data_IF_024696687119
#
_entry.id   IF_024696687119
#
_cell.length_a   1.000
_cell.length_b   1.000
_cell.length_c   1.000
_cell.angle_alpha   90.00
_cell.angle_beta   90.00
_cell.angle_gamma   90.00
#
_symmetry.space_group_name_H-M   'P 1'
#
loop_
_entity.id
_entity.type
_entity.pdbx_description
1 polymer ?
#
# COMPACT_ATOMS: atom_id res chain seq x y z
N UNK A 1 -5.40 5.62 -6.43
CA UNK A 1 -6.29 5.18 -5.36
C UNK A 1 -6.41 3.58 -6.13
N UNK A 2 -6.81 3.36 -7.40
CA UNK A 2 -6.82 1.98 -7.79
C UNK A 2 -5.85 1.78 -8.76
N UNK A 3 -4.99 0.61 -9.11
CA UNK A 3 -4.25 0.53 -9.93
C UNK A 3 -4.70 -1.18 -10.76
N UNK A 4 -3.88 -0.95 -12.34
CA UNK A 4 -3.20 -0.16 -12.57
C UNK A 4 -4.08 1.50 -13.29
N UNK A 5 -3.44 2.64 -13.71
CA UNK A 5 -4.25 3.55 -13.62
C UNK A 5 -4.89 3.87 -15.28
N UNK A 6 -5.94 2.24 -15.25
CA UNK A 6 -6.50 2.70 -16.82
C UNK A 6 -7.54 3.61 -16.78
N UNK A 7 -8.24 3.88 -15.82
CA UNK A 7 -8.94 5.32 -15.94
C UNK A 7 -8.68 6.76 -16.19
N UNK A 8 -7.22 6.81 -16.43
CA UNK A 8 -6.65 8.09 -16.65
C UNK A 8 -6.45 8.38 -15.22
N UNK A 9 -6.74 9.96 -14.78
CA UNK A 9 -7.03 10.46 -13.71
C UNK A 9 -8.08 10.30 -12.82
N UNK A 10 -9.12 9.36 -13.05
CA UNK A 10 -9.89 9.06 -12.25
C UNK A 10 -9.70 8.58 -11.09
N UNK A 11 -9.12 8.20 -10.41
CA UNK A 11 -8.55 7.25 -9.23
C UNK A 11 -7.95 7.84 -8.64
N UNK A 12 -7.30 9.06 -9.28
CA UNK A 12 -5.77 9.61 -8.28
C UNK A 12 -6.53 10.75 -7.43
N UNK A 13 -5.79 10.67 -6.46
CA UNK A 13 -6.78 11.05 -4.79
C UNK A 13 -7.26 12.75 -4.79
N UNK A 14 -6.37 13.85 -5.88
CA UNK A 14 -6.82 14.83 -6.02
C UNK A 14 -7.83 15.35 -6.44
N UNK A 15 -7.91 14.46 -7.77
CA UNK A 15 -9.07 14.34 -8.30
C UNK A 15 -10.30 13.97 -8.25
N UNK A 16 -10.64 12.72 -6.93
CA UNK A 16 -11.28 12.66 -6.64
C UNK A 16 -11.53 13.40 -5.28
N UNK A 17 -10.85 14.33 -4.38
CA UNK A 17 -11.25 15.10 -3.43
C UNK A 17 -11.67 16.20 -4.37
N UNK A 18 -11.09 16.87 -5.19
CA UNK A 18 -12.08 17.68 -6.01
C UNK A 18 -13.46 17.84 -6.90
N UNK A 19 -13.67 16.65 -7.43
CA UNK A 19 -14.95 15.61 -7.82
C UNK A 19 -16.16 16.29 -6.41
N UNK A 20 -15.80 15.05 -5.39
CA UNK A 20 -16.15 15.27 -4.10
C UNK A 20 -17.07 16.53 -3.81
N UNK A 21 -15.78 17.54 -3.76
CA UNK A 21 -15.58 18.89 -3.26
C UNK A 21 -16.24 19.84 -4.04
N UNK A 22 -16.39 19.63 -5.28
CA UNK A 22 -17.69 20.19 -6.31
C UNK A 22 -19.01 19.79 -6.33
N UNK A 23 -19.17 18.33 -5.70
CA UNK A 23 -20.26 18.37 -5.41
C UNK A 23 -20.99 18.69 -3.94
N UNK A 24 -20.34 19.35 -3.08
CA UNK A 24 -20.74 20.31 -2.45
C UNK A 24 -20.12 19.33 -0.68
N UNK A 25 -19.40 18.57 -0.76
CA UNK A 25 -18.89 18.25 0.32
C UNK A 25 -17.52 18.52 0.97
N UNK A 26 -17.60 18.89 2.10
CA UNK A 26 -16.37 19.72 2.54
C UNK A 26 -15.25 18.74 3.34
N UNK A 27 -14.40 18.98 3.14
CA UNK A 27 -12.80 18.29 2.96
C UNK A 27 -12.29 19.06 4.23
N UNK A 28 -11.96 18.79 4.96
CA UNK A 28 -11.06 18.86 6.26
C UNK A 28 -9.64 18.26 6.39
N UNK A 29 -8.68 18.54 6.11
CA UNK A 29 -7.42 17.64 6.34
C UNK A 29 -6.40 18.19 7.04
N UNK A 30 -5.80 17.67 7.97
CA UNK A 30 -5.08 17.72 9.34
C UNK A 30 -3.36 16.97 8.82
N UNK A 31 -2.56 17.95 8.59
CA UNK A 31 -1.46 16.77 8.07
C UNK A 31 -0.29 17.37 9.32
N UNK A 32 0.41 16.56 9.45
CA UNK A 32 2.31 16.75 9.96
C UNK A 32 2.48 17.73 9.34
N UNK A 33 3.01 18.94 9.88
CA UNK A 33 4.43 19.79 9.55
C UNK A 33 5.45 19.42 9.94
N UNK A 34 6.40 18.85 9.57
CA UNK A 34 7.79 18.47 9.45
C UNK A 34 9.02 19.55 9.94
N UNK A 35 9.61 19.16 9.78
CA UNK A 35 11.04 19.80 9.98
C UNK A 35 11.67 20.17 8.79
N UNK A 36 11.82 21.10 7.72
CA UNK A 36 12.17 20.86 6.52
C UNK A 36 13.45 20.55 6.08
N UNK A 37 14.19 20.59 7.58
CA UNK A 37 15.83 20.57 7.20
C UNK A 37 16.03 18.85 7.62
N UNK A 38 15.18 18.27 8.16
CA UNK A 38 15.45 17.09 8.79
C UNK A 38 14.66 16.13 7.86
N UNK A 39 13.39 16.21 7.34
CA UNK A 39 12.04 15.03 6.23
C UNK A 39 11.98 16.38 5.18
N UNK A 40 12.17 15.35 3.98
CA UNK A 40 11.78 15.65 2.70
C UNK A 40 10.01 15.24 2.04
N UNK A 41 9.19 15.46 3.23
CA UNK A 41 7.92 14.93 2.76
C UNK A 41 7.43 16.01 2.30
N UNK A 42 7.62 17.95 2.38
CA UNK A 42 7.08 18.60 1.81
C UNK A 42 5.33 19.12 1.78
N UNK A 43 4.82 19.08 3.21
CA UNK A 43 3.88 19.13 3.62
C UNK A 43 2.80 20.47 2.85
N UNK A 44 3.92 21.64 2.91
CA UNK A 44 3.52 22.89 2.13
C UNK A 44 3.38 22.56 0.41
N UNK A 45 3.94 22.35 0.26
CA UNK A 45 3.14 21.96 -1.24
C UNK A 45 1.84 20.70 -1.33
N UNK A 46 2.17 19.66 -0.54
CA UNK A 46 0.66 19.16 -0.35
C UNK A 46 -0.56 19.75 -0.04
N UNK A 47 -0.30 20.87 1.02
CA UNK A 47 -1.18 22.06 1.27
C UNK A 47 -1.39 22.81 0.38
N UNK A 48 -0.76 23.52 -0.28
CA UNK A 48 -1.03 24.05 -1.37
C UNK A 48 -2.18 23.53 -2.43
N UNK A 49 -1.24 22.35 -3.21
CA UNK A 49 -2.00 21.59 -4.23
C UNK A 49 -3.34 21.48 -3.46
N UNK A 50 -3.51 20.59 -2.65
CA UNK A 50 -5.14 20.33 -2.09
C UNK A 50 -5.95 21.45 -1.96
N UNK A 51 -5.10 22.36 -1.23
CA UNK A 51 -5.89 23.83 -1.33
C UNK A 51 -6.40 24.56 -2.31
N UNK A 52 -5.98 24.24 -3.26
CA UNK A 52 -6.25 25.01 -4.52
C UNK A 52 -7.36 24.19 -5.47
N UNK A 53 -7.08 22.89 -5.50
CA UNK A 53 -8.06 22.10 -5.86
C UNK A 53 -9.47 22.80 -5.60
N UNK A 54 -10.34 23.47 -4.59
CA UNK A 54 -11.59 23.86 -4.55
C UNK A 54 -11.83 24.64 -3.18
N UNK A 55 -12.84 25.51 -3.03
CA UNK A 55 -12.86 26.19 -1.40
C UNK A 55 -12.98 25.51 -0.81
N UNK A 56 -14.07 24.47 -0.64
CA UNK A 56 -14.60 23.13 0.34
C UNK A 56 -13.26 22.51 1.17
N UNK A 57 -12.20 22.82 0.32
CA UNK A 57 -10.82 21.81 0.95
C UNK A 57 -10.56 22.26 1.72
N UNK A 58 -10.33 22.05 3.05
CA UNK A 58 -9.06 22.90 3.78
C UNK A 58 -8.52 21.74 4.83
N UNK A 59 -6.68 22.80 4.90
CA UNK A 59 -5.53 22.21 4.54
C UNK A 59 -5.04 22.66 5.88
N UNK A 60 -4.98 22.20 7.28
CA UNK A 60 -3.89 22.67 8.37
C UNK A 60 -2.92 22.03 8.82
N UNK A 61 -1.74 22.88 8.97
CA UNK A 61 -0.11 21.63 9.35
C UNK A 61 0.15 22.25 10.68
N UNK A 62 0.27 20.79 11.46
CA UNK A 62 0.70 21.28 13.07
C UNK A 62 1.47 20.00 13.39
N UNK A 63 2.85 20.39 13.93
CA UNK A 63 3.01 21.50 14.94
C UNK A 63 3.82 22.50 14.27
N UNK A 64 3.75 24.23 14.60
CA UNK A 64 4.55 24.81 14.38
C UNK A 64 5.95 24.66 15.75
N UNK A 65 6.90 23.87 15.21
CA UNK A 65 8.34 23.84 15.48
C UNK A 65 8.54 25.17 16.46
N UNK A 66 8.60 25.56 17.29
CA UNK A 66 9.46 26.00 18.61
C UNK A 66 10.18 25.90 19.51
N UNK A 67 11.32 26.31 19.91
CA UNK A 67 12.27 25.65 20.50
C UNK A 67 11.59 25.28 22.13
N UNK A 68 11.04 26.57 22.21
CA UNK A 68 10.18 25.74 23.99
C UNK A 68 9.27 24.89 23.77
N UNK A 69 8.84 24.60 23.12
CA UNK A 69 7.13 23.76 23.11
C UNK A 69 7.53 22.43 23.23
N UNK A 70 8.92 21.90 23.00
CA UNK A 70 9.36 20.58 23.20
C UNK A 70 8.89 19.54 21.79
N UNK A 71 7.99 20.20 20.69
CA UNK A 71 7.82 19.89 19.36
C UNK A 71 8.38 18.94 18.58
N UNK A 72 10.05 19.52 18.24
CA UNK A 72 10.71 19.17 17.96
C UNK A 72 11.10 17.59 17.74
N UNK A 73 10.89 16.82 18.24
CA UNK A 73 11.11 15.49 18.56
C UNK A 73 9.95 14.30 18.05
N UNK A 74 8.62 15.03 18.05
CA UNK A 74 7.34 14.35 18.22
C UNK A 74 6.58 14.78 16.71
N UNK A 75 5.88 13.82 16.34
CA UNK A 75 4.92 13.91 14.90
C UNK A 75 3.15 13.56 15.30
N UNK A 76 2.73 14.11 14.27
CA UNK A 76 1.43 13.49 14.52
C UNK A 76 1.07 12.16 13.28
N UNK A 77 1.10 11.28 14.18
CA UNK A 77 1.68 9.77 13.22
C UNK A 77 0.28 8.99 12.63
N UNK A 78 -1.07 9.47 13.53
CA UNK A 78 -2.06 8.51 12.72
C UNK A 78 -2.62 8.84 11.43
N UNK A 79 -3.17 7.85 10.93
CA UNK A 79 -3.34 7.74 9.60
C UNK A 79 -4.99 7.47 9.62
N UNK A 80 -5.95 8.29 9.47
CA UNK A 80 -6.95 8.67 9.14
C UNK A 80 -7.76 9.13 8.36
N UNK A 81 -8.85 8.65 7.52
CA UNK A 81 -9.80 8.43 6.74
C UNK A 81 -11.49 8.60 7.39
N UNK A 82 -12.03 9.47 7.57
CA UNK A 82 -13.21 9.28 8.21
C UNK A 82 -14.35 10.08 7.10
N UNK A 83 -15.30 9.16 6.38
CA UNK A 83 -16.46 9.64 5.27
C UNK A 83 -17.28 9.43 6.40
N UNK A 84 -18.26 11.22 6.66
CA UNK A 84 -19.48 11.31 7.01
C UNK A 84 -19.77 11.22 8.83
N UNK A 85 -18.42 11.13 9.50
CA UNK A 85 -19.02 10.36 10.77
C UNK A 85 -19.33 8.60 10.78
N UNK A 86 -19.67 7.96 9.86
CA UNK A 86 -19.83 7.10 9.98
C UNK A 86 -19.04 5.81 9.18
N UNK A 87 -18.23 6.00 8.27
CA UNK A 87 -17.29 4.98 8.06
C UNK A 87 -16.01 5.56 8.70
N UNK A 88 -15.03 4.86 9.05
CA UNK A 88 -13.53 5.38 9.65
C UNK A 88 -12.24 4.28 8.94
N UNK A 89 -11.55 4.73 8.50
CA UNK A 89 -10.15 4.04 8.41
C UNK A 89 -9.14 4.45 9.21
N UNK A 90 -8.63 3.54 10.22
CA UNK A 90 -7.30 3.38 10.59
C UNK A 90 -6.51 2.65 10.69
N UNK A 91 -5.17 2.60 10.80
CA UNK A 91 -3.95 1.84 10.54
C UNK A 91 -2.61 2.48 9.88
N UNK A 92 -1.47 1.59 9.52
CA UNK A 92 -0.57 2.28 9.48
C UNK A 92 -0.59 2.99 7.98
N UNK A 93 -0.96 2.60 7.13
CA UNK A 93 -0.84 3.23 5.93
C UNK A 93 -1.31 4.48 5.51
N UNK A 94 -0.45 5.55 4.69
CA UNK A 94 -1.03 6.55 4.65
C UNK A 94 -0.79 6.45 2.88
N UNK A 95 -2.16 8.06 2.86
CA UNK A 95 -2.10 8.29 1.48
C UNK A 95 -1.28 8.85 1.14
N UNK A 96 0.29 8.45 0.56
CA UNK A 96 1.40 8.82 -0.18
C UNK A 96 1.93 7.78 -0.91
N UNK A 97 3.07 8.53 -1.75
CA UNK A 97 3.69 7.34 -2.65
C UNK A 97 4.50 6.26 -1.67
N UNK A 98 4.18 5.29 -2.57
CA UNK A 98 5.57 4.16 -2.18
C UNK A 98 4.75 3.02 -1.39
N UNK A 99 3.08 3.74 -0.33
CA UNK A 99 2.28 3.13 0.32
C UNK A 99 1.20 1.76 -0.36
N UNK A 100 1.07 1.95 -1.64
CA UNK A 100 0.61 1.25 -2.15
C UNK A 100 1.13 -0.35 -3.18
N UNK A 101 0.89 -1.65 -2.44
CA UNK A 101 0.97 -2.92 -2.83
C UNK A 101 0.23 -3.89 -2.82
N UNK A 102 0.40 -5.02 -3.24
CA UNK A 102 -0.36 -6.10 -3.29
C UNK A 102 0.44 -7.28 -2.64
N UNK A 103 -0.24 -8.30 -2.52
CA UNK A 103 0.34 -9.63 -1.81
C UNK A 103 1.22 -10.58 -2.45
N UNK A 104 1.44 -9.89 -3.89
CA UNK A 104 2.44 -10.46 -4.54
C UNK A 104 3.53 -9.53 -4.36
N UNK A 105 4.10 -8.60 -3.92
CA UNK A 105 5.02 -7.85 -3.55
C UNK A 105 5.95 -7.55 -4.49
N UNK A 106 5.81 -7.32 -5.55
CA UNK A 106 6.60 -7.18 -6.86
C UNK A 106 7.35 -6.12 -6.44
N UNK A 107 9.25 -6.78 -7.04
CA UNK A 107 9.90 -6.05 -7.01
C UNK A 107 10.43 -5.24 -8.19
N UNK A 108 10.12 -5.45 -9.06
CA UNK A 108 10.34 -4.66 -10.71
C UNK A 108 8.90 -4.12 -11.09
N UNK A 109 9.13 -3.36 -11.99
CA UNK A 109 7.52 -2.23 -12.57
C UNK A 109 8.44 -1.43 -13.87
N UNK A 110 8.61 -2.54 -15.07
CA UNK A 110 9.43 -1.72 -15.79
C UNK A 110 8.14 -1.64 -17.15
N UNK A 111 6.93 -1.63 -16.62
CA UNK A 111 6.02 -1.29 -17.27
C UNK A 111 5.91 -2.55 -18.62
N UNK A 112 4.80 -2.41 -19.48
CA UNK A 112 4.50 -3.50 -20.55
C UNK A 112 5.61 -3.58 -21.54
N UNK A 113 6.69 -3.91 -21.00
CA UNK A 113 7.30 -5.26 -22.09
C UNK A 113 5.89 -6.23 -22.15
N UNK A 114 5.40 -6.31 -23.52
CA UNK A 114 4.71 -7.79 -23.90
C UNK A 114 4.95 -8.75 -23.33
N UNK A 115 4.01 -9.55 -22.08
CA UNK A 115 4.21 -10.83 -21.78
C UNK A 115 3.90 -11.34 -23.32
N UNK A 116 4.97 -11.90 -24.41
CA UNK A 116 4.32 -12.22 -25.21
C UNK A 116 3.66 -13.73 -25.14
N UNK A 117 2.90 -13.97 -25.54
CA UNK A 117 1.78 -15.06 -25.35
C UNK A 117 2.69 -16.34 -25.72
N UNK A 118 2.78 -17.32 -24.78
CA UNK A 118 3.52 -18.88 -25.11
C UNK A 118 4.37 -18.79 -23.97
N UNK A 119 4.77 -19.32 -22.39
CA UNK A 119 4.23 -20.64 -22.58
C UNK A 119 3.80 -20.89 -21.12
N UNK A 120 2.46 -21.74 -21.38
CA UNK A 120 1.93 -22.35 -20.52
C UNK A 120 2.56 -23.63 -20.11
N UNK A 121 3.43 -23.72 -19.62
CA UNK A 121 4.67 -25.16 -18.97
C UNK A 121 3.47 -25.66 -17.95
N UNK A 122 2.51 -26.28 -18.31
CA UNK A 122 1.85 -27.75 -17.60
C UNK A 122 2.99 -28.73 -17.88
N UNK A 123 3.72 -28.49 -16.80
CA UNK A 123 4.60 -30.23 -16.59
C UNK A 123 4.64 -30.22 -15.13
N UNK A 124 4.35 -31.78 -15.15
CA UNK A 124 4.43 -32.78 -13.87
C UNK A 124 5.74 -32.73 -13.12
N UNK A 125 6.11 -32.32 -11.92
CA UNK A 125 7.07 -32.66 -11.61
C UNK A 125 7.36 -34.34 -11.44
N UNK A 126 7.68 -34.62 -12.83
CA UNK A 126 8.39 -36.11 -12.20
C UNK A 126 9.62 -36.33 -11.40
N UNK A 127 9.69 -36.62 -10.08
CA UNK A 127 10.71 -36.57 -8.82
C UNK A 127 11.97 -37.79 -9.50
N UNK A 128 12.06 -37.28 -10.11
CA UNK A 128 13.82 -38.38 -10.79
C UNK A 128 14.72 -37.97 -11.47
N UNK A 129 14.98 -36.41 -11.70
CA UNK A 129 16.21 -35.75 -12.72
C UNK A 129 16.50 -34.65 -11.71
N UNK A 130 16.54 -34.93 -10.61
CA UNK A 130 16.89 -34.03 -9.59
C UNK A 130 18.32 -34.60 -8.95
N UNK A 131 18.58 -36.10 -8.75
CA UNK A 131 18.65 -36.71 -7.95
C UNK A 131 20.49 -37.20 -9.19
N UNK A 132 20.66 -36.36 -10.15
CA UNK A 132 21.75 -36.74 -11.53
C UNK A 132 22.62 -35.60 -11.12
N UNK A 133 22.60 -34.75 -10.74
CA UNK A 133 22.92 -33.40 -10.80
C UNK A 133 23.86 -32.63 -9.36
N UNK A 134 24.15 -33.51 -8.57
CA UNK A 134 24.24 -33.87 -7.03
C UNK A 134 25.68 -35.11 -7.17
N UNK A 135 26.22 -35.36 -7.84
CA UNK A 135 26.59 -36.78 -7.36
C UNK A 135 28.34 -36.42 -8.56
N UNK A 136 28.70 -35.01 -9.16
CA UNK A 136 29.36 -34.51 -9.94
C UNK A 136 30.08 -33.15 -9.43
N UNK A 137 29.92 -32.90 -8.07
CA UNK A 137 30.80 -31.74 -7.60
C UNK A 137 31.88 -32.32 -7.21
N UNK A 138 33.18 -32.29 -6.90
CA UNK A 138 33.81 -32.93 -6.22
C UNK A 138 34.18 -32.09 -4.82
N UNK A 139 34.48 -32.52 -3.66
CA UNK A 139 34.14 -32.43 -2.39
C UNK A 139 35.98 -31.75 -2.08
N UNK A 140 35.72 -30.53 -1.47
CA UNK A 140 36.68 -30.33 -0.45
C UNK A 140 35.79 -29.47 0.41
N UNK A 141 35.69 -30.08 1.91
CA UNK A 141 35.63 -28.87 2.99
C UNK A 141 36.36 -28.32 4.15
N UNK A 142 36.17 -27.03 4.13
CA UNK A 142 36.32 -26.56 5.68
C UNK A 142 37.49 -26.04 6.06
N UNK A 143 38.29 -25.31 7.22
CA UNK A 143 37.36 -24.36 7.21
C UNK A 143 38.54 -22.84 8.52
N UNK A 144 37.74 -21.92 8.74
CA UNK A 144 38.10 -20.61 9.60
C UNK A 144 39.17 -19.58 9.23
N UNK A 145 38.76 -18.37 9.81
CA UNK A 145 39.40 -17.64 10.50
C UNK A 145 40.74 -16.98 10.24
N UNK A 146 40.11 -15.75 10.49
CA UNK A 146 41.51 -14.71 10.98
C UNK A 146 42.13 -14.13 10.18
N UNK A 147 42.18 -12.74 9.95
CA UNK A 147 43.39 -11.89 9.88
C UNK A 147 44.49 -11.46 8.87
N UNK A 148 44.93 -10.32 8.29
CA UNK A 148 46.11 -9.76 8.26
C UNK A 148 46.17 -9.51 6.61
N UNK A 149 46.31 -7.96 5.80
CA UNK A 149 47.24 -7.98 5.61
C UNK A 149 47.55 -7.75 3.96
N UNK A 150 47.45 -6.59 3.77
CA UNK A 150 49.03 -6.12 2.06
C UNK A 150 48.63 -6.58 0.69
N UNK A 151 48.43 -5.50 0.08
CA UNK A 151 48.96 -5.08 -1.17
C UNK A 151 49.60 -5.27 -2.17
N UNK A 152 49.04 -5.04 -3.35
CA UNK A 152 49.85 -4.53 -4.69
C UNK A 152 49.63 -5.86 -6.44
N UNK A 153 48.31 -5.14 -6.49
CA UNK A 153 49.07 -4.42 -8.27
C UNK A 153 48.98 -5.55 -9.71
N UNK A 154 48.78 -4.97 -10.80
CA UNK A 154 48.89 -5.30 -12.15
C UNK A 154 48.13 -5.88 -13.00
N UNK A 155 48.05 -5.60 -14.03
CA UNK A 155 47.76 -6.50 -15.65
C UNK A 155 47.58 -7.97 -15.99
N UNK A 156 47.06 -8.07 -17.30
CA UNK A 156 46.30 -7.20 -18.01
C UNK A 156 46.37 -7.86 -19.36
N UNK A 157 44.87 -8.21 -19.73
CA UNK A 157 44.85 -8.44 -21.36
C UNK A 157 44.33 -10.06 -21.77
N UNK A 158 43.37 -10.16 -22.29
CA UNK A 158 42.90 -10.90 -23.63
C UNK A 158 43.33 -12.06 -24.13
N UNK A 159 42.39 -12.74 -24.30
CA UNK A 159 41.81 -13.12 -25.67
C UNK A 159 40.68 -14.65 -25.77
N UNK A 160 39.41 -14.60 -26.71
CA UNK A 160 38.46 -15.65 -27.39
C UNK A 160 39.50 -15.76 -28.10
N UNK A 161 39.36 -16.85 -29.31
CA UNK A 161 37.75 -17.19 -29.78
C UNK A 161 37.47 -18.47 -30.08
N UNK A 162 35.81 -18.52 -31.00
CA UNK A 162 35.55 -19.33 -31.93
C UNK A 162 35.31 -21.08 -30.91
N UNK A 163 34.38 -21.98 -31.78
CA UNK A 163 32.87 -21.77 -32.87
C UNK A 163 32.21 -22.95 -33.00
N UNK A 164 31.04 -23.78 -32.98
CA UNK A 164 30.51 -24.27 -34.37
C UNK A 164 29.94 -25.49 -33.68
N UNK A 165 28.59 -26.05 -33.75
CA UNK A 165 27.98 -26.13 -34.69
C UNK A 165 26.68 -27.15 -34.49
N UNK A 166 25.40 -27.04 -35.37
CA UNK A 166 24.37 -27.84 -35.50
C UNK A 166 23.80 -28.78 -34.89
N UNK A 167 22.16 -29.03 -34.20
CA UNK A 167 20.94 -29.84 -35.18
C UNK A 167 21.04 -31.06 -35.35
N UNK A 168 20.19 -31.61 -34.69
CA UNK A 168 18.85 -32.59 -36.05
C UNK A 168 17.84 -32.90 -34.66
N UNK A 169 16.62 -33.22 -35.49
CA UNK A 169 15.46 -33.76 -34.92
C UNK A 169 15.22 -35.00 -35.41
N UNK A 170 13.74 -35.09 -34.50
CA UNK A 170 13.17 -36.40 -34.66
C UNK A 170 11.21 -36.24 -34.59
N UNK A 171 10.79 -36.83 -35.26
CA UNK A 171 9.09 -36.52 -34.82
C UNK A 171 8.75 -38.48 -34.49
N UNK A 172 7.72 -38.29 -33.82
CA UNK A 172 6.92 -39.61 -33.66
C UNK A 172 5.54 -39.04 -32.88
N UNK A 173 4.48 -39.98 -33.44
CA UNK A 173 2.78 -39.58 -33.05
C UNK A 173 2.16 -40.49 -32.62
N UNK A 174 1.22 -40.49 -32.15
CA UNK A 174 0.15 -40.99 -31.76
C UNK A 174 -0.15 -41.77 -30.36
N UNK A 175 -1.58 -41.13 -29.67
CA UNK A 175 -2.74 -41.60 -29.07
C UNK A 175 -2.86 -42.02 -28.16
N UNK A 176 -4.76 -41.99 -27.35
CA UNK A 176 -5.48 -42.01 -26.28
C UNK A 176 -5.21 -41.38 -25.00
N UNK A 177 -6.14 -40.72 -24.75
CA UNK A 177 -7.64 -41.08 -23.73
C UNK A 177 -7.74 -41.64 -22.80
N UNK A 178 -8.20 -40.51 -21.81
CA UNK A 178 -9.52 -41.50 -20.90
C UNK A 178 -9.99 -39.75 -20.07
N UNK A 179 -11.59 -39.72 -20.12
CA UNK A 179 -12.06 -38.81 -19.42
C UNK A 179 -12.73 -39.77 -18.49
N UNK A 180 -12.71 -39.31 -17.23
CA UNK A 180 -13.73 -39.61 -15.99
C UNK A 180 -14.54 -38.50 -15.41
N UNK A 181 -15.76 -38.72 -15.12
CA UNK A 181 -16.78 -38.29 -14.62
C UNK A 181 -17.07 -38.62 -13.32
N UNK A 182 -17.72 -37.05 -12.99
CA UNK A 182 -18.16 -37.64 -11.35
C UNK A 182 -19.20 -35.87 -11.35
N UNK A 183 -20.64 -35.83 -12.32
CA UNK A 183 -21.54 -36.73 -11.58
C UNK A 183 -22.33 -36.07 -10.59
N UNK A 184 -23.24 -35.62 -11.23
CA UNK A 184 -24.90 -35.48 -10.08
C UNK A 184 -26.04 -34.97 -11.25
N UNK A 185 -27.04 -36.28 -10.95
CA UNK A 185 -28.35 -36.76 -11.56
C UNK A 185 -29.39 -36.19 -10.79
N UNK A 186 -30.18 -35.04 -11.50
CA UNK A 186 -31.80 -35.65 -12.25
C UNK A 186 -32.78 -35.52 -10.64
N UNK A 187 -33.88 -35.18 -10.76
CA UNK A 187 -34.59 -34.20 -11.50
C UNK A 187 -35.90 -33.63 -11.41
N UNK A 188 -36.82 -33.01 -12.12
CA UNK A 188 -37.60 -32.96 -12.73
C UNK A 188 -38.11 -31.77 -13.41
N UNK A 189 -38.52 -32.23 -14.89
CA UNK A 189 -39.48 -31.41 -15.68
C UNK A 189 -40.46 -30.82 -15.73
N UNK A 190 -40.98 -29.83 -16.72
CA UNK A 190 -41.52 -29.20 -17.31
C UNK A 190 -41.91 -27.79 -18.51
N UNK A 191 -40.64 -28.40 -19.35
CA UNK A 191 -41.23 -27.73 -20.72
C UNK A 191 -42.00 -26.41 -21.15
N UNK A 192 -41.38 -25.30 -22.28
CA UNK A 192 -41.29 -24.79 -23.01
C UNK A 192 -41.18 -23.47 -23.30
N UNK A 193 -40.84 -23.23 -24.33
CA UNK A 193 -40.32 -23.47 -25.93
C UNK A 193 -39.03 -22.31 -26.50
N UNK A 194 -38.51 -23.18 -27.19
CA UNK A 194 -36.87 -22.63 -28.01
C UNK A 194 -37.99 -22.35 -29.46
N UNK A 195 -37.33 -20.86 -29.80
CA UNK A 195 -36.57 -20.41 -31.07
C UNK A 195 -35.24 -20.01 -31.26
N UNK A 196 -34.16 -20.79 -31.75
CA UNK A 196 -32.96 -20.23 -31.65
C UNK A 196 -33.15 -19.49 -33.73
N UNK A 197 -33.08 -18.57 -33.44
CA UNK A 197 -32.29 -17.84 -34.90
C UNK A 197 -31.10 -17.55 -35.01
N UNK A 198 -29.58 -17.95 -35.61
CA UNK A 198 -28.45 -17.81 -35.91
C UNK A 198 -28.28 -16.50 -36.51
N UNK A 199 -27.28 -15.64 -35.87
CA UNK A 199 -26.59 -14.73 -36.45
C UNK A 199 -25.92 -13.72 -35.97
N UNK A 200 -24.45 -13.82 -36.17
CA UNK A 200 -23.29 -13.09 -36.03
C UNK A 200 -23.01 -13.02 -34.62
N UNK A 201 -22.16 -13.23 -33.59
CA UNK A 201 -21.19 -13.72 -32.18
C UNK A 201 -21.25 -12.46 -31.67
N UNK A 202 -21.76 -11.98 -31.14
CA UNK A 202 -21.54 -10.52 -30.18
C UNK A 202 -21.80 -11.62 -28.88
N UNK A 203 -20.84 -11.24 -27.87
CA UNK A 203 -21.02 -11.37 -26.68
C UNK A 203 -20.83 -10.16 -25.88
N UNK A 204 -22.18 -10.25 -24.76
CA UNK A 204 -22.54 -9.14 -23.97
C UNK A 204 -22.04 -9.75 -22.37
N UNK A 205 -21.03 -8.75 -21.89
CA UNK A 205 -21.22 -8.89 -20.37
C UNK A 205 -22.06 -7.80 -19.74
N UNK A 206 -22.93 -7.84 -18.56
CA UNK A 206 -23.43 -7.15 -18.31
C UNK A 206 -23.22 -6.89 -16.72
N UNK A 207 -23.33 -6.14 -15.77
CA UNK A 207 -23.11 -5.59 -14.94
C UNK A 207 -24.74 -5.73 -14.03
N UNK A 208 -24.62 -7.19 -13.17
CA UNK A 208 -26.02 -7.67 -12.45
C UNK A 208 -26.97 -6.93 -11.55
N UNK A 209 -26.15 -5.75 -10.69
CA UNK A 209 -26.90 -5.07 -9.78
C UNK A 209 -27.13 -3.49 -10.20
N UNK A 210 -26.36 -2.93 -11.52
CA UNK A 210 -26.79 -1.89 -12.21
C UNK A 210 -27.49 -1.89 -13.60
N UNK A 211 -27.50 -3.17 -14.15
CA UNK A 211 -27.95 -3.55 -15.71
C UNK A 211 -26.94 -2.66 -16.54
N UNK A 212 -26.01 -2.27 -16.60
CA UNK A 212 -25.07 -1.89 -17.08
C UNK A 212 -24.04 -2.68 -18.29
N UNK A 213 -23.91 -2.19 -19.41
CA UNK A 213 -23.30 -3.31 -20.42
C UNK A 213 -21.89 -2.80 -20.24
N UNK A 214 -21.41 -3.75 -19.66
CA UNK A 214 -19.55 -3.56 -19.28
C UNK A 214 -18.60 -3.93 -20.14
N UNK A 215 -18.88 -4.76 -21.41
CA UNK A 215 -18.07 -5.12 -22.49
C UNK A 215 -19.18 -5.62 -23.37
N UNK A 216 -18.76 -5.46 -24.89
CA UNK A 216 -19.23 -6.22 -26.35
C UNK A 216 -18.11 -6.76 -26.84
N UNK A 217 -18.04 -7.79 -27.00
CA UNK A 217 -16.75 -8.15 -27.87
C UNK A 217 -16.59 -8.65 -29.18
N UNK A 218 -16.65 -8.06 -30.13
CA UNK A 218 -16.76 -8.83 -32.01
C UNK A 218 -15.67 -9.39 -32.19
N UNK A 219 -15.77 -10.41 -32.70
CA UNK A 219 -14.33 -10.90 -33.58
C UNK A 219 -14.10 -10.44 -34.50
N UNK A 220 -14.13 -9.59 -34.95
CA UNK A 220 -13.23 -8.56 -35.84
C UNK A 220 -12.34 -7.08 -35.53
N UNK A 221 -10.87 -7.88 -35.34
CA UNK A 221 -9.93 -6.55 -34.79
C UNK A 221 -10.11 -4.96 -35.26
N UNK A 222 -10.84 -4.49 -34.99
CA UNK A 222 -10.93 -3.05 -35.35
C UNK A 222 -11.66 -2.45 -34.41
N UNK A 223 -11.38 -1.90 -33.65
CA UNK A 223 -11.96 -0.90 -32.14
C UNK A 223 -12.27 0.62 -33.06
N UNK A 224 -13.43 0.46 -33.27
CA UNK A 224 -14.47 1.88 -33.81
C UNK A 224 -14.64 2.18 -32.57
N UNK A 225 -14.66 3.61 -31.84
CA UNK A 225 -15.55 4.48 -31.07
C UNK A 225 -16.45 5.05 -32.34
N UNK A 226 -17.54 4.64 -31.44
CA UNK A 226 -18.83 5.10 -31.65
C UNK A 226 -19.48 6.15 -30.87
N UNK A 227 -19.30 7.27 -31.39
CA UNK A 227 -19.73 8.97 -30.89
C UNK A 227 -21.77 8.48 -30.90
N UNK A 228 -22.32 8.73 -29.83
CA UNK A 228 -23.73 8.46 -29.54
C UNK A 228 -24.27 9.65 -30.04
N UNK A 229 -24.92 10.42 -31.15
CA UNK A 229 -26.18 11.03 -31.39
C UNK A 229 -27.33 10.66 -32.70
N UNK A 230 -28.48 11.00 -31.95
CA UNK A 230 -29.47 11.09 -32.43
C UNK A 230 -30.58 9.81 -32.39
N UNK A 231 -31.02 9.86 -31.61
CA UNK A 231 -33.06 9.57 -32.08
C UNK A 231 -33.35 10.14 -31.00
N UNK A 232 -34.73 10.45 -32.25
CA UNK A 232 -36.06 11.75 -31.55
C UNK A 232 -37.12 11.27 -31.06
N UNK A 233 -38.04 11.51 -29.74
CA UNK A 233 -39.14 12.16 -29.42
C UNK A 233 -39.55 11.90 -28.34
N UNK A 234 -39.56 13.11 -27.90
CA UNK A 234 -40.23 14.07 -26.97
C UNK A 234 -40.05 15.43 -25.89
N UNK A 235 -41.13 16.24 -26.77
CA UNK A 235 -40.89 17.56 -26.69
C UNK A 235 -40.92 18.17 -25.31
N UNK A 236 -40.25 19.07 -25.75
CA UNK A 236 -41.16 20.49 -24.63
C UNK A 236 -40.48 21.00 -23.15
N UNK A 237 -39.45 21.35 -22.58
CA UNK A 237 -38.91 22.84 -21.82
C UNK A 237 -38.31 22.83 -21.65
N UNK A 238 -37.48 23.97 -21.80
CA UNK A 238 -36.19 24.76 -21.54
C UNK A 238 -35.19 25.44 -22.57
N UNK A 239 -35.74 26.58 -23.24
CA UNK A 239 -35.31 27.13 -23.66
C UNK A 239 -34.45 28.63 -22.90
N UNK A 240 -33.37 29.04 -23.64
CA UNK A 240 -32.74 29.98 -23.13
C UNK A 240 -31.43 29.89 -21.90
N UNK A 241 -30.56 29.66 -22.09
CA UNK A 241 -29.36 31.16 -23.01
C UNK A 241 -28.04 30.60 -22.85
N UNK A 242 -27.81 30.56 -24.33
CA UNK A 242 -25.59 30.34 -24.73
C UNK A 242 -25.85 30.68 -26.16
N UNK A 243 -25.91 31.95 -26.29
CA UNK A 243 -25.67 32.26 -27.78
C UNK A 243 -24.28 33.56 -27.65
N UNK A 244 -23.40 32.75 -28.19
CA UNK A 244 -22.23 33.45 -28.28
C UNK A 244 -21.93 33.33 -29.64
N UNK A 245 -21.45 34.13 -30.01
CA UNK A 245 -20.97 34.64 -31.56
C UNK A 245 -19.86 33.82 -31.70
N UNK A 246 -19.46 33.30 -32.80
CA UNK A 246 -18.17 33.04 -33.29
C UNK A 246 -17.49 34.10 -34.34
N UNK A 247 -16.30 34.48 -33.51
CA UNK A 247 -15.46 35.53 -35.23
C UNK A 247 -14.66 34.09 -35.08
N UNK A 248 -14.17 34.59 -36.81
CA UNK A 248 -13.18 33.65 -37.05
C UNK A 248 -11.62 34.13 -36.89
N UNK A 249 -10.45 33.74 -35.97
CA UNK A 249 -9.21 34.03 -36.26
C UNK A 249 -8.37 33.98 -34.73
N UNK A 250 -8.64 32.88 -34.48
CA UNK A 250 -7.33 33.20 -33.62
C UNK A 250 -6.92 31.13 -33.48
N UNK A 251 -5.35 30.77 -34.08
CA UNK A 251 -4.34 29.69 -34.36
C UNK A 251 -4.86 29.40 -32.93
N UNK A 252 -5.14 28.24 -32.44
CA UNK A 252 -5.28 27.27 -31.03
C UNK A 252 -3.89 26.71 -31.45
N UNK A 253 -2.95 27.37 -30.35
CA UNK A 253 -1.63 26.60 -30.17
C UNK A 253 -1.89 25.60 -29.21
N UNK A 254 -2.61 24.50 -29.46
CA UNK A 254 -2.02 22.67 -28.84
C UNK A 254 -0.92 23.00 -27.61
N UNK A 255 -1.26 23.68 -26.40
CA UNK A 255 -0.58 22.71 -25.25
C UNK A 255 -0.73 21.55 -24.97
N UNK A 256 0.43 21.13 -25.16
CA UNK A 256 1.23 19.35 -24.94
C UNK A 256 0.79 19.21 -23.79
N UNK A 257 -0.14 18.63 -23.48
CA UNK A 257 -0.53 17.80 -21.93
C UNK A 257 0.71 17.08 -21.41
N UNK A 258 1.29 18.01 -20.97
CA UNK A 258 2.64 17.59 -19.67
C UNK A 258 2.35 16.65 -18.84
N UNK A 259 1.43 16.27 -18.80
CA UNK A 259 0.79 15.39 -17.45
C UNK A 259 0.09 14.34 -18.11
N UNK A 260 0.00 13.82 -19.40
CA UNK A 260 -0.32 12.89 -20.11
C UNK A 260 0.53 11.49 -19.55
N UNK A 261 -0.45 10.57 -18.98
CA UNK A 261 0.13 9.20 -18.22
C UNK A 261 0.69 8.20 -19.56
N UNK A 262 1.62 8.47 -20.48
CA UNK A 262 1.70 7.65 -21.41
C UNK A 262 3.22 6.67 -21.69
N UNK A 263 3.01 5.68 -21.31
CA UNK A 263 4.09 4.67 -21.48
C UNK A 263 3.57 3.41 -20.57
N UNK A 264 3.13 2.35 -21.30
CA UNK A 264 2.96 1.11 -20.34
C UNK A 264 2.34 1.22 -18.98
N UNK A 265 1.60 -0.10 -19.24
CA UNK A 265 0.72 -0.02 -18.07
C UNK A 265 1.32 -0.32 -16.25
N UNK A 266 2.08 0.44 -15.45
CA UNK A 266 2.71 0.88 -14.93
C UNK A 266 2.00 0.63 -13.41
N UNK A 267 2.71 -0.19 -12.40
CA UNK A 267 1.93 -0.55 -11.10
C UNK A 267 2.17 0.84 -10.08
N UNK A 268 3.48 1.48 -10.39
CA UNK A 268 3.36 2.53 -9.53
C UNK A 268 4.64 3.51 -10.20
N UNK A 269 3.82 4.20 -10.66
CA UNK A 269 3.91 5.84 -11.69
C UNK A 269 5.10 6.66 -10.58
N UNK A 270 5.87 7.20 -11.65
CA UNK A 270 6.84 8.28 -10.90
C UNK A 270 7.49 7.72 -9.52
N UNK A 271 7.12 9.14 -8.95
CA UNK A 271 7.51 8.86 -7.05
C UNK A 271 7.10 8.06 -6.42
N UNK A 272 6.15 7.02 -7.38
CA UNK A 272 5.58 6.16 -6.37
C UNK A 272 6.40 4.51 -6.36
N UNK A 273 7.47 4.49 -7.48
CA UNK A 273 8.37 3.51 -7.39
C UNK A 273 9.57 3.83 -6.32
N UNK A 274 9.63 3.08 -5.17
CA UNK A 274 10.07 4.16 -4.20
C UNK A 274 11.63 2.65 -3.45
N UNK A 275 12.65 2.97 -2.96
CA UNK A 275 13.37 2.07 -2.09
C UNK A 275 13.54 2.96 -1.00
N UNK A 276 13.11 3.06 0.05
CA UNK A 276 13.74 3.81 1.14
C UNK A 276 14.98 4.04 1.69
N UNK A 277 15.67 2.45 1.76
CA UNK A 277 16.96 2.31 1.59
C UNK A 277 17.86 2.35 0.70
N UNK A 278 17.72 2.52 -0.33
CA UNK A 278 18.77 2.94 -1.44
C UNK A 278 18.57 4.67 -1.39
N UNK A 279 17.57 5.29 -1.21
CA UNK A 279 17.32 6.43 -1.36
C UNK A 279 15.93 6.96 -1.25
N UNK A 280 15.92 8.17 -0.27
CA UNK A 280 14.73 9.30 0.40
C UNK A 280 14.20 10.03 -0.77
N UNK A 281 12.96 10.56 -0.87
CA UNK A 281 12.63 11.14 -1.24
C UNK A 281 13.30 12.58 -2.09
N UNK A 282 13.16 12.68 -3.34
CA UNK A 282 14.19 14.52 -3.81
C UNK A 282 12.58 14.55 -4.63
N UNK A 283 13.00 15.89 -4.74
CA UNK A 283 11.62 16.40 -5.56
C UNK A 283 10.05 15.99 -5.71
N UNK A 284 9.70 16.44 -4.50
CA UNK A 284 8.36 15.76 -4.58
C UNK A 284 6.98 16.67 -5.32
N UNK A 285 7.76 17.45 -5.50
CA UNK A 285 6.98 18.15 -6.62
C UNK A 285 6.63 17.91 -8.05
N UNK A 286 7.57 17.19 -8.46
CA UNK A 286 7.59 16.34 -9.53
C UNK A 286 7.25 15.05 -9.92
N UNK A 287 5.19 14.67 -9.44
CA UNK A 287 5.28 13.41 -9.15
C UNK A 287 5.50 12.41 -10.03
N UNK A 288 5.12 12.60 -11.25
CA UNK A 288 5.32 11.56 -12.53
C UNK A 288 6.88 11.24 -12.84
N UNK A 289 7.80 11.83 -12.17
CA UNK A 289 9.39 11.60 -12.66
C UNK A 289 9.74 11.06 -11.75
N UNK A 290 10.64 9.73 -12.39
CA UNK A 290 11.52 9.12 -11.54
C UNK A 290 12.46 9.26 -11.34
N UNK A 291 12.98 8.73 -9.92
CA UNK A 291 13.51 9.56 -8.58
C UNK A 291 15.02 8.60 -8.41
N UNK A 292 14.87 7.08 -8.86
CA UNK A 292 15.19 5.58 -9.11
C UNK A 292 15.41 5.14 -10.49
N UNK A 293 16.55 4.51 -11.02
CA UNK A 293 16.40 4.14 -12.16
C UNK A 293 16.00 2.61 -11.97
N UNK A 294 14.55 2.26 -13.07
CA UNK A 294 14.21 0.63 -12.35
C UNK A 294 15.05 -0.55 -13.11
N UNK A 295 15.68 -0.23 -13.97
CA UNK A 295 16.49 -1.15 -14.53
C UNK A 295 17.38 -1.51 -14.00
N UNK A 296 17.95 -0.63 -12.82
CA UNK A 296 18.92 -1.56 -11.57
C UNK A 296 18.77 -1.51 -10.05
N UNK A 297 17.81 -0.66 -9.91
CA UNK A 297 17.13 -0.49 -8.27
C UNK A 297 15.69 -1.25 -8.75
N UNK A 298 15.60 -2.32 -7.30
CA UNK A 298 14.10 -2.80 -7.32
C UNK A 298 13.37 -1.95 -6.71
N UNK A 299 12.43 -1.43 -6.69
CA UNK A 299 11.34 -1.25 -5.06
C UNK A 299 11.86 -1.92 -4.41
N UNK A 300 11.42 -1.04 -3.14
CA UNK A 300 11.12 -1.63 -1.71
C UNK A 300 9.54 -2.39 -1.39
N UNK A 301 9.20 -3.81 -1.19
CA UNK A 301 7.75 -3.81 -0.91
C UNK A 301 7.30 -3.31 0.29
N UNK A 302 5.96 -3.12 -0.01
CA UNK A 302 5.51 -2.33 1.57
C UNK A 302 4.34 -3.06 2.33
N UNK A 303 4.98 -3.84 2.79
CA UNK A 303 3.57 -4.49 4.07
C UNK A 303 3.24 -3.76 4.59
N UNK A 304 1.61 -3.68 5.09
CA UNK A 304 1.02 -2.87 5.75
C UNK A 304 -0.32 -3.37 6.57
N UNK A 305 -0.87 -2.70 7.52
CA UNK A 305 -2.37 -3.52 7.45
C UNK A 305 -3.21 -1.95 8.15
N UNK A 306 -4.42 -1.83 7.55
CA UNK A 306 -4.88 -1.20 7.91
C UNK A 306 -6.56 -1.67 8.01
N UNK A 307 -7.28 -0.81 9.02
CA UNK A 307 -8.63 -1.42 9.07
C UNK A 307 -9.75 -0.15 8.85
N UNK A 308 -11.12 -0.79 8.66
CA UNK A 308 -12.44 0.06 8.48
C UNK A 308 -13.19 -0.63 9.49
N UNK A 309 -13.94 0.84 10.06
CA UNK A 309 -14.42 1.12 11.10
C UNK A 309 -15.92 1.70 10.90
N UNK A 310 -17.04 0.69 11.23
CA UNK A 310 -18.26 2.13 10.74
C UNK A 310 -19.20 1.88 12.17
N UNK A 311 -20.23 3.27 12.24
CA UNK A 311 -20.95 3.76 12.98
C UNK A 311 -20.28 4.37 14.02
N UNK A 312 -20.98 3.54 15.44
CA UNK A 312 -20.46 4.37 16.57
C UNK A 312 -18.72 4.36 16.82
N UNK A 313 -17.97 3.43 16.42
CA UNK A 313 -16.61 3.44 16.86
C UNK A 313 -16.15 4.43 15.51
N UNK A 314 -16.57 4.46 14.70
CA UNK A 314 -15.78 5.39 13.32
C UNK A 314 -16.12 7.18 13.57
N UNK A 315 -17.44 7.38 14.74
CA UNK A 315 -17.96 8.49 15.32
C UNK A 315 -16.93 8.56 16.30
N UNK A 316 -16.31 7.58 17.05
CA UNK A 316 -15.14 8.53 18.16
C UNK A 316 -13.66 8.02 17.32
N UNK A 317 -13.13 8.13 16.37
CA UNK A 317 -12.66 8.16 15.36
C UNK A 317 -12.47 9.60 14.85
N UNK A 318 -14.39 10.05 14.39
CA UNK A 318 -14.41 11.25 13.70
C UNK A 318 -14.05 12.41 15.26
N UNK A 319 -14.98 11.87 16.32
CA UNK A 319 -14.45 12.83 17.32
C UNK A 319 -13.23 12.91 17.67
N UNK A 320 -12.00 12.55 17.51
CA UNK A 320 -10.50 12.54 17.67
C UNK A 320 -10.64 13.72 16.95
N UNK A 321 -10.15 13.38 15.48
CA UNK A 321 -10.45 14.35 14.40
C UNK A 321 -10.74 15.45 14.89
N UNK A 322 -11.88 15.86 15.45
CA UNK A 322 -12.83 16.53 15.23
C UNK A 322 -12.21 17.87 16.62
N UNK A 323 -11.69 17.24 17.57
CA UNK A 323 -11.17 17.55 18.79
C UNK A 323 -9.97 18.12 18.17
N UNK A 324 -8.89 17.57 17.94
CA UNK A 324 -7.48 18.17 16.99
C UNK A 324 -7.34 19.10 16.33
N UNK A 325 -8.50 19.01 15.05
CA UNK A 325 -9.00 20.40 13.94
C UNK A 325 -9.31 21.83 15.30
N UNK A 326 -10.32 21.50 15.86
CA UNK A 326 -10.75 22.82 16.63
C UNK A 326 -9.06 23.36 17.75
N UNK A 327 -8.69 22.44 18.17
CA UNK A 327 -7.25 22.96 18.88
C UNK A 327 -6.54 23.72 17.93
N UNK A 328 -6.14 23.04 17.23
CA UNK A 328 -4.93 23.17 15.96
C UNK A 328 -5.74 24.73 15.46
N UNK A 329 -6.97 24.94 15.69
CA UNK A 329 -7.56 25.97 15.17
C UNK A 329 -7.73 27.41 15.96
N UNK A 330 -7.82 26.82 17.01
CA UNK A 330 -7.71 27.91 18.55
C UNK A 330 -6.38 28.25 18.65
N UNK A 331 -5.66 27.38 18.40
CA UNK A 331 -3.99 27.64 18.55
C UNK A 331 -3.62 28.36 17.22
N UNK A 332 -4.05 28.44 15.90
CA UNK A 332 -3.47 29.29 15.05
C UNK A 332 -4.58 30.00 14.16
N UNK A 333 -5.50 29.60 14.35
CA UNK A 333 -6.51 30.45 13.14
C UNK A 333 -7.56 30.53 13.96
N UNK A 334 -7.42 31.58 14.90
CA UNK A 334 -8.83 31.37 15.93
C UNK A 334 -9.96 32.28 15.69
N UNK A 335 -8.89 33.50 14.89
CA UNK A 335 -10.36 34.62 14.32
C UNK A 335 -10.52 34.45 12.96
N UNK A 336 -10.22 33.60 12.18
CA UNK A 336 -10.10 33.13 10.89
C UNK A 336 -11.15 32.12 10.52
N UNK A 337 -12.31 32.97 9.71
CA UNK A 337 -13.60 32.45 9.45
C UNK A 337 -13.62 31.67 8.28
N UNK A 338 -12.31 31.44 7.45
CA UNK A 338 -12.40 30.32 6.33
C UNK A 338 -12.07 29.28 7.21
N UNK A 339 -11.77 28.93 8.43
CA UNK A 339 -11.85 27.61 9.02
C UNK A 339 -12.81 27.25 10.20
N UNK A 340 -13.83 26.64 9.76
CA UNK A 340 -14.74 26.42 11.05
C UNK A 340 -14.43 25.28 11.81
N UNK A 341 -15.02 25.71 12.99
CA UNK A 341 -15.18 24.48 13.75
C UNK A 341 -15.79 23.54 13.77
N UNK A 342 -15.34 21.96 13.97
CA UNK A 342 -16.28 21.24 13.86
C UNK A 342 -16.92 20.63 14.80
N UNK A 343 -18.23 20.22 14.17
CA UNK A 343 -19.14 19.79 15.19
C UNK A 343 -19.10 17.93 15.29
N UNK A 344 -19.48 17.29 16.38
CA UNK A 344 -19.32 15.83 16.21
C UNK A 344 -20.68 15.56 16.09
N UNK A 345 -21.25 14.55 15.40
CA UNK A 345 -22.89 14.31 15.23
C UNK A 345 -23.16 13.32 16.12
N UNK A 346 -24.46 13.18 16.26
CA UNK A 346 -25.27 12.96 17.44
C UNK A 346 -24.85 11.45 17.47
N UNK A 347 -25.30 10.37 18.34
CA UNK A 347 -25.07 9.01 18.47
C UNK A 347 -26.43 8.49 18.22
N UNK A 348 -27.07 9.10 18.03
CA UNK A 348 -28.61 9.23 17.97
C UNK A 348 -28.78 8.46 16.11
N UNK A 349 -29.88 7.56 15.44
CA UNK A 349 -30.11 6.67 14.52
C UNK A 349 -28.96 6.65 13.82
N UNK A 350 -27.88 5.86 13.96
CA UNK A 350 -26.81 5.27 13.08
C UNK A 350 -27.50 4.18 12.32
N UNK A 351 -27.92 4.75 10.76
CA UNK A 351 -27.64 3.96 10.04
C UNK A 351 -26.35 3.40 9.41
N UNK A 352 -26.09 2.58 10.12
CA UNK A 352 -24.66 1.16 9.42
C UNK A 352 -25.48 0.23 8.26
N UNK A 353 -24.77 -0.20 7.45
CA UNK A 353 -24.96 -0.75 6.31
C UNK A 353 -25.10 -2.28 6.76
N UNK A 354 -26.04 -3.55 7.37
CA UNK A 354 -26.30 -4.59 7.76
C UNK A 354 -25.14 -5.43 8.07
N UNK A 355 -24.11 -5.77 7.08
CA UNK A 355 -23.24 -5.85 6.83
C UNK A 355 -22.16 -6.09 8.04
N UNK A 356 -22.08 -4.66 8.39
CA UNK A 356 -21.14 -4.31 9.66
C UNK A 356 -21.67 -4.57 10.68
N UNK A 357 -22.82 -4.86 11.53
CA UNK A 357 -23.02 -4.70 12.86
C UNK A 357 -21.73 -5.36 13.65
N UNK A 358 -20.89 -5.21 13.99
CA UNK A 358 -20.25 -5.60 15.30
C UNK A 358 -21.14 -5.34 16.58
N UNK A 359 -20.84 -5.67 17.77
CA UNK A 359 -21.43 -5.14 18.99
C UNK A 359 -20.25 -4.07 19.24
N UNK A 360 -20.89 -2.97 20.05
CA UNK A 360 -20.48 -1.85 20.46
C UNK A 360 -19.06 -2.17 21.19
N UNK A 361 -17.79 -1.81 20.92
CA UNK A 361 -17.06 -1.73 22.40
C UNK A 361 -16.67 -0.35 22.47
N UNK A 362 -16.96 0.26 23.81
CA UNK A 362 -15.97 1.65 23.86
C UNK A 362 -15.53 1.12 25.10
N UNK A 363 -14.32 1.39 24.54
CA UNK A 363 -13.27 1.43 25.28
C UNK A 363 -12.44 3.23 25.52
N UNK A 364 -12.59 4.05 26.71
CA UNK A 364 -11.43 5.21 26.28
C UNK A 364 -10.14 3.96 26.68
N UNK A 365 -9.43 3.90 25.35
CA UNK A 365 -8.16 2.84 25.10
C UNK A 365 -6.91 3.62 24.97
N UNK A 366 -6.38 3.87 26.23
CA UNK A 366 -5.16 4.17 25.85
C UNK A 366 -3.95 2.91 24.74
N UNK A 367 -3.27 2.94 23.82
CA UNK A 367 -3.55 1.69 23.12
C UNK A 367 -2.06 1.37 23.93
N UNK A 368 -1.12 1.83 24.95
CA UNK A 368 -0.20 1.19 25.45
C UNK A 368 -1.27 -0.08 26.70
N UNK A 369 -1.79 0.25 27.32
CA UNK A 369 -2.96 -0.27 27.88
C UNK A 369 -3.42 -1.21 27.09
N UNK A 370 -4.02 -0.97 26.25
CA UNK A 370 -4.87 -2.54 25.65
C UNK A 370 -3.65 -3.26 24.63
N UNK A 371 -2.54 -2.94 24.71
CA UNK A 371 -1.38 -4.00 23.86
C UNK A 371 -1.21 -4.57 25.68
N UNK A 372 -0.78 -4.26 26.99
CA UNK A 372 -0.43 -4.95 28.01
C UNK A 372 -1.34 -5.48 28.50
N UNK A 373 -2.74 -5.23 28.23
CA UNK A 373 -4.06 -6.03 28.74
C UNK A 373 -3.89 -7.21 27.84
N UNK A 374 -4.11 -6.87 26.17
CA UNK A 374 -4.47 -8.22 25.60
C UNK A 374 -3.08 -8.89 25.52
N UNK A 375 -2.15 -8.94 25.77
CA UNK A 375 -0.45 -9.75 26.07
C UNK A 375 -1.13 -10.66 27.38
N UNK A 376 -0.92 -9.60 28.58
CA UNK A 376 -1.54 -10.35 30.09
C UNK A 376 -2.58 -11.76 29.98
N UNK A 377 -3.35 -11.33 29.18
CA UNK A 377 -4.50 -12.44 29.12
C UNK A 377 -4.65 -13.25 27.95
N UNK A 378 -3.90 -13.06 27.29
CA UNK A 378 -3.49 -14.43 26.00
C UNK A 378 -3.21 -15.40 26.67
N UNK A 379 -3.74 -16.44 25.44
CA UNK A 379 -4.18 -17.93 26.16
C UNK A 379 -3.11 -18.85 25.37
N UNK A 380 -3.13 -18.62 24.18
CA UNK A 380 -2.23 -20.01 22.88
C UNK A 380 -1.12 -19.11 22.60
N UNK A 381 -1.45 -17.80 21.73
CA UNK A 381 -0.11 -16.71 21.25
C UNK A 381 -0.25 -16.07 21.23
N UNK A 382 1.22 -15.71 20.46
CA UNK A 382 0.66 -13.85 20.18
C UNK A 382 1.92 -13.63 18.94
N UNK A 383 0.90 -13.14 18.14
CA UNK A 383 1.36 -12.70 16.68
C UNK A 383 1.76 -11.28 16.76
N UNK A 384 2.85 -10.59 16.34
CA UNK A 384 2.87 -9.40 16.63
C UNK A 384 3.35 -8.85 15.19
N UNK A 385 3.02 -7.86 14.87
CA UNK A 385 3.63 -7.36 13.02
C UNK A 385 3.78 -6.20 13.84
N UNK A 386 5.35 -5.49 14.03
CA UNK A 386 5.18 -3.93 13.93
C UNK A 386 6.47 -3.14 13.13
N UNK A 387 6.89 -2.34 13.04
CA UNK A 387 7.55 -1.55 12.40
C UNK A 387 8.84 -1.63 13.08
N UNK A 388 8.62 -1.03 14.38
CA UNK A 388 9.52 -1.46 15.38
C UNK A 388 9.46 -2.27 16.20
N UNK A 389 10.28 -2.96 17.35
CA UNK A 389 10.43 -3.49 18.47
C UNK A 389 11.79 -2.66 19.49
N UNK A 390 10.82 -1.80 20.34
CA UNK A 390 11.70 -0.93 21.15
C UNK A 390 11.14 -1.08 22.40
N UNK A 391 11.77 -2.53 23.37
CA UNK A 391 10.85 -2.28 24.37
C UNK A 391 12.03 -3.11 25.05
N UNK A 392 12.49 -2.67 26.51
CA UNK A 392 12.69 -3.65 27.43
C UNK A 392 12.25 -3.58 28.84
N UNK A 393 13.33 -4.47 29.44
CA UNK A 393 12.69 -5.06 31.26
C UNK A 393 13.39 -4.30 32.14
N UNK A 394 12.49 -3.24 32.86
CA UNK A 394 13.22 -3.09 33.71
C UNK A 394 14.38 -1.99 33.70
N UNK A 395 13.63 -0.81 32.57
CA UNK A 395 15.06 0.28 32.17
C UNK A 395 14.42 1.25 32.28
N UNK A 396 15.38 2.24 32.92
CA UNK A 396 15.53 3.68 32.66
C UNK A 396 15.16 4.33 31.36
N UNK A 397 15.42 3.96 30.36
CA UNK A 397 16.10 4.58 29.07
C UNK A 397 14.95 4.78 28.13
N UNK A 398 14.01 3.35 28.21
CA UNK A 398 12.25 2.84 27.41
C UNK A 398 11.72 2.27 28.62
N UNK A 399 10.80 3.49 28.32
CA UNK A 399 9.70 3.28 29.57
C UNK A 399 8.63 2.29 29.34
N UNK A 400 8.22 1.89 28.27
CA UNK A 400 6.68 1.05 27.68
C UNK A 400 7.46 -0.17 28.12
N UNK A 401 6.33 -0.67 28.74
CA UNK A 401 6.21 -2.28 29.58
C UNK A 401 5.89 -3.59 28.68
N UNK A 402 5.67 -3.35 27.23
CA UNK A 402 5.23 -4.01 26.16
C UNK A 402 6.14 -5.47 26.31
N UNK A 403 7.50 -5.66 26.30
CA UNK A 403 8.83 -6.56 26.77
C UNK A 403 8.97 -7.63 28.00
N UNK A 404 8.51 -6.68 28.82
CA UNK A 404 7.97 -6.83 30.01
C UNK A 404 6.78 -7.96 30.64
N UNK A 405 5.55 -7.60 29.66
CA UNK A 405 4.80 -8.52 30.00
C UNK A 405 4.83 -9.46 29.26
N UNK A 406 5.45 -9.62 27.70
CA UNK A 406 5.89 -10.52 26.84
C UNK A 406 6.32 -12.31 27.92
N UNK A 407 7.54 -11.33 28.42
CA UNK A 407 8.28 -12.36 28.91
C UNK A 407 7.54 -12.27 30.46
N UNK A 408 6.59 -11.35 31.21
CA UNK A 408 6.09 -12.31 32.15
C UNK A 408 5.10 -13.42 31.72
N UNK A 409 4.19 -13.19 30.61
CA UNK A 409 3.32 -14.08 30.14
C UNK A 409 3.59 -15.81 29.41
N UNK A 410 5.58 -15.29 29.53
CA UNK A 410 6.10 -16.57 28.59
C UNK A 410 6.64 -17.89 29.34
N UNK A 411 6.59 -16.75 30.43
CA UNK A 411 7.54 -17.79 32.02
C UNK A 411 6.35 -18.19 32.61
N UNK A 412 5.10 -17.36 32.87
CA UNK A 412 3.75 -18.11 33.30
C UNK A 412 3.66 -19.67 32.55
N UNK A 413 3.33 -19.32 31.21
CA UNK A 413 3.20 -20.63 30.43
C UNK A 413 4.32 -21.54 30.74
N UNK A 414 5.55 -21.44 31.05
CA UNK A 414 6.58 -22.12 30.96
C UNK A 414 6.18 -22.82 32.51
N UNK A 415 6.00 -22.01 33.94
CA UNK A 415 5.36 -22.42 35.27
C UNK A 415 3.85 -23.20 34.96
N UNK A 416 3.50 -23.15 33.98
CA UNK A 416 2.18 -23.75 34.36
C UNK A 416 2.22 -25.13 33.26
N UNK A 417 3.90 -25.28 32.30
CA UNK A 417 3.51 -25.99 31.37
C UNK A 417 2.33 -26.60 30.64
N UNK A 418 2.18 -25.37 29.85
CA UNK A 418 1.42 -25.03 28.86
C UNK A 418 2.30 -24.23 27.34
N UNK A 419 1.97 -24.73 26.40
CA UNK A 419 2.11 -24.74 25.01
C UNK A 419 1.97 -23.30 25.06
N UNK A 420 2.80 -22.70 24.85
CA UNK A 420 2.62 -20.83 24.84
C UNK A 420 3.43 -20.75 23.21
N UNK A 421 3.09 -19.65 22.32
CA UNK A 421 4.44 -19.24 21.17
C UNK A 421 3.74 -17.86 21.04
N UNK A 422 5.05 -16.90 21.24
CA UNK A 422 5.20 -15.42 20.44
C UNK A 422 5.80 -15.93 18.92
N UNK A 423 5.17 -14.74 18.29
CA UNK A 423 5.40 -14.91 17.00
C UNK A 423 5.51 -13.04 16.98
N UNK A 424 7.24 -12.80 15.94
CA UNK A 424 7.74 -11.25 16.16
C UNK A 424 8.04 -11.18 14.95
N UNK A 425 7.31 -10.15 13.89
CA UNK A 425 7.77 -9.72 12.77
C UNK A 425 8.23 -8.73 12.69
N UNK A 426 9.28 -7.98 12.29
CA UNK A 426 9.70 -6.80 11.64
C UNK A 426 10.64 -6.77 10.65
N UNK A 427 10.60 -5.50 10.16
CA UNK A 427 11.52 -5.23 9.08
C UNK A 427 12.78 -5.73 9.61
N UNK A 428 13.59 -6.62 8.50
CA UNK A 428 15.37 -6.90 8.53
C UNK A 428 15.92 -5.61 8.84
N UNK A 429 15.88 -4.52 8.27
CA UNK A 429 16.32 -3.36 8.45
C UNK A 429 15.16 -2.18 8.68
N UNK A 430 15.41 -0.98 9.53
CA UNK A 430 14.73 0.10 9.65
C UNK A 430 14.57 0.90 8.03
N UNK A 431 13.37 1.84 7.31
CA UNK A 431 13.34 2.29 6.20
C UNK A 431 13.59 3.28 6.26
N UNK A 432 15.30 3.96 6.48
CA UNK A 432 15.80 4.83 6.35
C UNK A 432 16.74 4.90 5.47
N UNK A 433 17.53 6.25 4.66
CA UNK A 433 18.18 5.97 3.59
C UNK A 433 19.74 5.66 4.30
N UNK A 434 20.16 4.76 3.43
CA UNK A 434 21.73 5.09 3.39
C UNK A 434 21.87 2.96 3.98
N UNK A 435 23.38 2.95 4.22
CA UNK A 435 24.63 1.78 4.71
C UNK A 435 24.63 1.28 5.81
N UNK A 436 24.22 -0.24 6.27
CA UNK A 436 24.85 -0.38 7.30
C UNK A 436 26.12 0.00 7.70
N UNK A 437 27.18 0.92 8.21
CA UNK A 437 28.44 1.18 8.00
C UNK A 437 28.74 2.33 8.03
N UNK A 438 27.82 2.90 7.02
CA UNK A 438 28.22 4.03 6.63
C UNK A 438 28.34 5.33 7.37
N UNK A 439 28.67 6.26 6.95
CA UNK A 439 29.03 7.76 7.84
C UNK A 439 27.53 8.29 7.97
N UNK A 440 26.49 7.43 6.94
CA UNK A 440 25.27 8.87 6.72
C UNK A 440 24.08 7.55 7.66
N UNK A 441 24.80 6.11 7.55
CA UNK A 441 23.52 4.96 8.58
C UNK A 441 23.58 5.55 9.83
N UNK A 442 23.37 6.71 10.28
CA UNK A 442 23.13 7.00 11.98
C UNK A 442 22.16 6.27 12.88
N UNK A 443 20.97 7.22 11.86
CA UNK A 443 20.24 6.73 12.52
C UNK A 443 19.31 5.18 12.08
N UNK A 444 19.79 4.68 11.15
CA UNK A 444 19.57 3.03 11.03
C UNK A 444 20.45 2.66 11.93
N UNK A 445 21.29 3.10 12.64
CA UNK A 445 22.21 2.18 13.59
C UNK A 445 21.89 2.55 14.38
N UNK A 446 20.82 3.91 15.17
CA UNK A 446 20.24 3.93 16.34
C UNK A 446 19.33 2.90 16.66
N UNK A 447 18.46 2.71 15.44
CA UNK A 447 16.89 2.05 15.59
C UNK A 447 17.42 0.71 16.01
N UNK A 448 18.47 0.04 14.74
CA UNK A 448 19.05 -1.14 15.19
C UNK A 448 19.46 -1.52 16.89
N UNK A 449 20.33 -0.42 17.34
CA UNK A 449 21.20 -0.54 18.64
C UNK A 449 19.64 -1.31 19.63
N UNK A 450 18.60 0.09 19.55
CA UNK A 450 17.62 -0.16 20.04
C UNK A 450 16.66 -1.50 20.05
N UNK A 451 16.90 -1.83 18.93
CA UNK A 451 15.91 -2.90 18.58
C UNK A 451 16.66 -4.72 18.69
N UNK A 452 17.86 -4.23 18.91
CA UNK A 452 18.91 -5.34 19.59
C UNK A 452 19.23 -5.58 21.18
N UNK A 453 18.94 -4.23 21.67
CA UNK A 453 19.27 -4.21 23.26
C UNK A 453 17.12 -4.77 23.85
N UNK A 454 16.80 -4.90 23.07
CA UNK A 454 15.14 -4.73 23.79
C UNK A 454 15.01 -6.04 23.27
N UNK A 455 15.37 -7.21 22.21
CA UNK A 455 15.20 -8.32 22.08
C UNK A 455 16.36 -9.18 22.73
N UNK A 456 17.49 -8.81 22.40
CA UNK A 456 18.86 -10.49 22.87
C UNK A 456 20.15 -9.52 23.05
N UNK A 457 20.48 -8.00 23.34
CA UNK A 457 21.62 -7.83 24.00
C UNK A 457 21.63 -6.87 24.89
N UNK A 458 22.21 -7.45 26.04
CA UNK A 458 22.40 -6.99 27.44
C UNK A 458 20.95 -7.73 28.18
N UNK A 459 20.96 -6.94 29.61
CA UNK A 459 20.61 -7.81 30.95
C UNK A 459 18.87 -7.97 30.66
N UNK A 460 18.72 -6.56 30.94
CA UNK A 460 16.90 -5.84 30.17
C UNK A 460 16.87 -6.42 29.27
N UNK A 461 17.17 -6.96 27.82
CA UNK A 461 16.53 -8.31 26.83
C UNK A 461 15.48 -8.93 26.84
N UNK A 462 14.37 -9.58 26.38
CA UNK A 462 13.94 -10.46 26.38
C UNK A 462 14.47 -11.84 26.53
N UNK A 463 15.28 -12.18 25.61
CA UNK A 463 15.86 -13.43 25.53
C UNK A 463 17.25 -13.52 26.44
N UNK A 464 17.67 -12.75 26.68
CA UNK A 464 18.41 -13.03 28.31
C UNK A 464 17.73 -13.14 29.48
N UNK A 465 16.32 -12.52 29.35
CA UNK A 465 15.78 -12.38 30.53
C UNK A 465 15.22 -14.05 30.85
N UNK A 466 14.63 -14.61 29.67
CA UNK A 466 13.99 -15.71 29.38
C UNK A 466 15.39 -16.75 29.46
N UNK A 467 16.40 -16.83 29.27
CA UNK A 467 17.41 -17.66 29.51
C UNK A 467 17.85 -17.79 31.10
N UNK A 468 17.95 -17.04 31.83
CA UNK A 468 17.60 -17.02 32.99
C UNK A 468 17.25 -17.40 33.55
N UNK A 469 15.19 -17.72 33.45
CA UNK A 469 14.43 -18.79 34.22
C UNK A 469 14.82 -19.79 33.55
N UNK A 470 15.57 -20.40 33.63
CA UNK A 470 16.23 -22.17 33.00
C UNK A 470 16.12 -22.58 34.72
#
# INVERSE_FOLDING_TARGET
MKRPALEGHYWRLDEILKRKASQGVHIFILMYKEMEMALGLNSMYSKRTLQNLHPNIKVMRHPDHYPSTGTFFWAHHEKLVVIDQLIAFVGGVDLCFGRWDDHHHLLTDLGSVQFGQQHLVLHDINMSSGLRSLVSAPLTLSPLGLEEQEEVDSSDKTKSPESSKKATGENKEFRHVTTIVVGNAMEDDNTSGIEHAAGDGEVVYADVDTGGVMLRVSRTGEASFANPSNEKKGKSFFQSCWQLEKQPGTEEVETEDKDSIDGGVKLWVGKDYVNYIHKDFVEVDLPFHDFIDRGSTPRMPWHDIHSVTFGAPARDVARHFIQRWNATKTEKLKDDESYPYLLPKSYENLRVPRVFKNPAFSYNVDVQMAYLSLIANSKHYLYIENQFFVSMIDSNDVLNEICKVICNRIIRAHKEKEPFRVYIMIPLMPGFEGNVGAPGGSSLQAVLHWTYVSLSRGPNSLFERLKAVR
#
